data_IF_437566795398
#
_entry.id   IF_437566795398
#
_cell.length_a   1.000
_cell.length_b   1.000
_cell.length_c   1.000
_cell.angle_alpha   90.00
_cell.angle_beta   90.00
_cell.angle_gamma   90.00
#
_symmetry.space_group_name_H-M   'P 1'
#
loop_
_entity.id
_entity.type
_entity.pdbx_description
1 polymer ?
#
# COMPACT_ATOMS: atom_id res chain seq x y z
N UNK A 1 16.29 8.66 -0.50
CA UNK A 1 15.13 9.45 -0.83
C UNK A 1 13.57 8.14 -1.55
N UNK A 2 12.03 8.16 -0.48
CA UNK A 2 11.34 7.31 -1.05
C UNK A 2 10.95 8.41 -2.14
N UNK A 3 10.11 7.30 -2.71
CA UNK A 3 9.32 7.93 -4.15
C UNK A 3 8.24 7.31 -4.27
N UNK A 4 6.66 7.95 -4.17
CA UNK A 4 5.54 7.50 -4.10
C UNK A 4 4.90 7.24 -5.67
N UNK A 5 4.36 5.67 -5.20
CA UNK A 5 3.51 5.35 -6.55
C UNK A 5 2.36 6.45 -6.71
N UNK A 6 1.92 6.49 -8.03
CA UNK A 6 1.04 7.67 -8.71
C UNK A 6 -0.21 7.24 -8.30
N UNK A 7 -0.66 5.34 -7.79
CA UNK A 7 -2.09 5.10 -7.33
C UNK A 7 -1.95 4.77 -5.90
N UNK A 8 -2.83 5.65 -5.42
CA UNK A 8 -3.66 4.81 -3.89
C UNK A 8 -4.92 4.14 -4.07
N UNK A 9 -4.98 3.83 -3.27
CA UNK A 9 -6.42 3.57 -2.91
C UNK A 9 -7.41 3.92 -1.80
N UNK A 10 -8.62 3.46 -1.93
CA UNK A 10 -9.13 4.46 -1.42
C UNK A 10 -9.80 3.94 -0.03
N UNK A 11 -9.96 4.57 0.83
CA UNK A 11 -10.50 4.17 2.34
C UNK A 11 -12.26 4.39 1.96
N UNK A 12 -12.94 3.08 1.82
CA UNK A 12 -14.16 3.00 2.15
C UNK A 12 -14.71 2.66 3.38
N UNK A 13 -15.96 3.09 4.06
CA UNK A 13 -16.51 2.79 5.23
C UNK A 13 -16.33 1.13 5.52
N UNK A 14 -16.62 0.17 4.92
CA UNK A 14 -16.74 -1.15 4.96
C UNK A 14 -15.03 -1.47 4.85
N UNK A 15 -14.50 -0.86 4.80
CA UNK A 15 -12.44 -1.35 3.98
C UNK A 15 -12.05 -1.61 5.85
N UNK A 16 -11.54 -2.61 6.32
CA UNK A 16 -10.75 -2.54 7.32
C UNK A 16 -9.26 -2.29 6.59
N UNK A 17 -8.36 -1.57 6.80
CA UNK A 17 -7.70 -1.43 6.39
C UNK A 17 -6.01 -2.16 6.77
N UNK A 18 -6.21 -2.60 7.68
CA UNK A 18 -5.37 -3.12 8.34
C UNK A 18 -5.40 -4.52 8.11
N UNK A 19 -6.97 -5.45 7.56
CA UNK A 19 -6.95 -6.57 6.87
C UNK A 19 -6.28 -6.83 5.29
N UNK A 20 -6.69 -5.22 4.18
CA UNK A 20 -5.99 -5.18 3.50
C UNK A 20 -4.95 -5.38 3.47
N UNK A 21 -4.13 -4.25 3.98
CA UNK A 21 -2.90 -4.56 4.02
C UNK A 21 -2.05 -5.46 4.36
N UNK A 22 -2.49 -6.34 5.50
CA UNK A 22 -2.23 -8.25 5.82
C UNK A 22 -1.91 -9.02 4.31
N UNK A 23 -3.23 -8.71 3.87
CA UNK A 23 -3.66 -9.82 2.99
C UNK A 23 -2.85 -9.16 1.82
N UNK A 24 -2.46 -7.91 1.29
CA UNK A 24 -1.38 -7.69 0.45
C UNK A 24 0.11 -8.11 0.69
N UNK A 25 0.13 -7.78 1.82
CA UNK A 25 1.86 -8.28 2.28
C UNK A 25 2.41 -9.49 2.04
N UNK A 26 1.12 -10.63 2.36
CA UNK A 26 1.09 -12.01 2.24
C UNK A 26 1.18 -12.58 0.89
N UNK A 27 -0.05 -11.87 0.01
CA UNK A 27 -0.21 -12.50 -1.32
C UNK A 27 1.02 -11.35 -2.38
N UNK A 28 1.58 -10.60 -1.85
CA UNK A 28 2.45 -10.25 -2.85
C UNK A 28 4.26 -9.92 -2.59
N UNK A 29 4.51 -10.08 -1.30
CA UNK A 29 5.43 -9.98 -0.95
C UNK A 29 6.07 -10.78 0.22
N UNK A 30 5.16 -12.04 0.20
CA UNK A 30 5.84 -13.22 0.98
C UNK A 30 6.27 -12.87 2.78
N UNK A 31 5.22 -12.31 3.06
CA UNK A 31 5.02 -11.54 4.42
C UNK A 31 4.31 -11.54 5.27
N UNK A 32 4.36 -12.24 6.43
CA UNK A 32 3.32 -12.77 7.62
C UNK A 32 2.33 -11.71 7.36
N UNK A 33 2.31 -10.52 7.53
CA UNK A 33 1.62 -9.31 7.79
C UNK A 33 2.38 -8.19 7.54
N UNK A 34 1.39 -7.30 7.38
CA UNK A 34 1.97 -5.57 7.34
C UNK A 34 2.63 -5.14 8.49
N UNK A 35 3.66 -4.69 9.07
CA UNK A 35 3.87 -4.41 10.40
C UNK A 35 3.98 -3.11 10.20
N UNK A 36 3.07 -2.38 11.36
CA UNK A 36 2.88 -0.90 11.88
C UNK A 36 4.14 -0.60 12.16
N UNK A 37 4.83 0.51 11.78
CA UNK A 37 6.04 1.32 11.89
C UNK A 37 6.31 2.45 12.83
N UNK A 38 4.96 3.35 12.20
CA UNK A 38 4.39 4.25 12.88
C UNK A 38 3.28 4.67 13.29
N UNK A 39 2.87 5.66 13.86
CA UNK A 39 1.05 6.20 13.57
C UNK A 39 0.75 6.22 11.83
N UNK A 40 -0.43 5.66 11.36
CA UNK A 40 -1.00 5.70 10.02
C UNK A 40 0.13 5.17 8.89
N UNK A 41 1.49 5.03 9.50
CA UNK A 41 2.90 4.02 8.75
C UNK A 41 2.45 2.28 8.65
N UNK A 42 2.84 1.72 7.67
CA UNK A 42 2.91 0.05 7.58
C UNK A 42 4.14 -0.34 6.70
N UNK A 43 5.17 -1.09 7.30
CA UNK A 43 5.81 -2.29 6.06
C UNK A 43 4.95 -2.97 5.15
N UNK A 44 5.11 -2.84 4.24
CA UNK A 44 4.37 -4.59 3.71
C UNK A 44 5.25 -5.16 2.88
N UNK A 45 6.78 -5.35 2.99
CA UNK A 45 7.38 -6.51 2.17
C UNK A 45 8.15 -7.08 3.22
N UNK A 46 7.38 -7.67 3.89
CA UNK A 46 8.35 -8.82 5.19
C UNK A 46 9.00 -7.89 5.84
N UNK A 47 8.89 -6.34 6.42
CA UNK A 47 9.78 -5.44 7.11
C UNK A 47 11.10 -5.47 6.68
N UNK A 48 11.62 -5.33 5.38
CA UNK A 48 12.56 -5.14 4.53
C UNK A 48 12.42 -3.23 4.62
N UNK A 49 11.40 -2.43 4.62
CA UNK A 49 10.98 -1.34 4.65
C UNK A 49 11.33 -0.52 3.55
N UNK A 50 11.54 -1.58 2.34
CA UNK A 50 11.62 -0.68 0.91
C UNK A 50 9.93 -0.55 0.13
N UNK A 51 8.99 -0.65 0.88
CA UNK A 51 7.73 -1.01 0.51
C UNK A 51 6.72 -0.51 1.83
N UNK A 52 6.13 1.31 1.93
CA UNK A 52 5.60 1.69 2.87
C UNK A 52 4.01 1.59 2.70
N UNK A 53 3.23 1.13 2.89
CA UNK A 53 2.12 2.00 3.01
C UNK A 53 1.61 3.11 3.78
N UNK A 54 1.28 4.42 3.56
CA UNK A 54 1.29 5.74 4.18
C UNK A 54 -0.58 5.96 4.01
N UNK A 55 -1.15 5.69 5.08
CA UNK A 55 -2.26 6.08 5.67
C UNK A 55 -2.44 7.84 5.82
N UNK A 56 -3.53 8.32 4.50
CA UNK A 56 -3.95 9.32 4.50
C UNK A 56 -5.36 9.68 5.12
N UNK A 57 -6.12 10.05 6.45
CA UNK A 57 -7.23 9.87 7.21
C UNK A 57 -7.68 10.94 6.47
N UNK A 58 -7.27 11.96 6.46
CA UNK A 58 -8.01 13.41 6.06
C UNK A 58 -7.87 13.46 4.41
N UNK A 59 -7.52 12.80 4.01
CA UNK A 59 -7.95 11.73 2.34
C UNK A 59 -8.50 10.60 1.86
N UNK A 60 -8.64 9.97 3.18
CA UNK A 60 -9.51 9.22 3.47
C UNK A 60 -8.66 8.01 2.05
N UNK A 61 -7.16 8.07 1.76
CA UNK A 61 -6.21 7.16 1.02
C UNK A 61 -5.65 6.39 1.99
N UNK A 62 -5.15 5.20 1.19
CA UNK A 62 -4.12 4.76 1.72
C UNK A 62 -2.93 4.84 0.22
N UNK A 63 -2.00 5.38 0.62
CA UNK A 63 -0.46 5.62 -0.42
C UNK A 63 0.35 5.06 -0.06
N UNK A 64 0.85 5.00 -1.32
CA UNK A 64 2.59 3.79 -1.23
C UNK A 64 3.75 4.03 -1.68
N UNK A 65 4.84 4.17 -0.58
CA UNK A 65 5.96 4.59 -1.23
C UNK A 65 6.93 3.48 -1.43
N UNK A 66 7.86 3.53 -2.33
CA UNK A 66 8.95 2.73 -2.40
C UNK A 66 10.11 3.29 -1.90
N UNK A 67 11.22 2.64 -1.14
CA UNK A 67 12.43 3.57 -0.91
C UNK A 67 13.51 3.68 -2.28
N UNK A 68 13.11 2.43 -3.35
CA UNK A 68 13.68 3.34 -4.52
C UNK A 68 13.23 3.24 -5.29
N UNK A 69 13.25 4.50 -6.51
CA UNK A 69 12.60 4.36 -8.14
C UNK A 69 12.62 3.61 -8.79
N UNK A 70 13.13 2.52 -8.69
CA UNK A 70 13.69 1.37 -9.51
C UNK A 70 12.03 0.16 -9.65
N UNK A 71 11.98 0.34 -8.22
CA UNK A 71 10.45 -0.31 -7.35
C UNK A 71 9.17 0.28 -8.04
N UNK A 72 9.04 1.47 -8.34
CA UNK A 72 8.02 1.82 -8.44
C UNK A 72 6.80 1.70 -9.19
N UNK A 73 7.29 0.80 -10.40
CA UNK A 73 6.66 0.42 -11.84
C UNK A 73 5.87 -0.85 -11.55
N UNK A 74 7.18 -1.56 -10.96
CA UNK A 74 6.81 -3.03 -10.47
C UNK A 74 5.50 -3.05 -9.05
N UNK A 75 5.08 -1.92 -8.28
CA UNK A 75 4.71 -1.54 -7.33
C UNK A 75 3.35 -1.15 -7.77
N UNK A 76 3.60 -0.14 -8.48
CA UNK A 76 2.12 0.24 -9.15
C UNK A 76 1.10 -0.80 -9.54
N UNK A 77 1.77 -1.87 -10.55
CA UNK A 77 1.40 -2.45 -11.18
C UNK A 77 0.45 -3.83 -10.00
N UNK A 78 1.53 -4.09 -9.10
CA UNK A 78 0.80 -4.96 -8.07
C UNK A 78 0.06 -4.30 -7.03
N UNK A 79 -0.42 -2.64 -6.77
CA UNK A 79 -1.17 -1.85 -6.01
C UNK A 79 -2.56 -1.78 -6.88
N UNK A 80 -2.33 -1.51 -8.39
CA UNK A 80 -3.96 -2.02 -9.01
C UNK A 80 -4.31 -3.33 -9.11
N UNK A 81 -3.17 -4.53 -9.27
CA UNK A 81 -3.56 -5.94 -9.45
C UNK A 81 -4.28 -5.96 -8.00
N UNK A 82 -3.93 -6.45 -7.03
CA UNK A 82 -4.54 -6.10 -6.08
C UNK A 82 -6.22 -5.59 -5.74
N UNK A 83 -6.14 -4.07 -5.75
CA UNK A 83 -7.44 -3.64 -5.93
C UNK A 83 -8.28 -4.07 -6.80
N UNK A 84 -7.62 -4.21 -8.10
CA UNK A 84 -8.63 -5.06 -9.20
C UNK A 84 -9.16 -6.08 -8.24
N UNK A 85 -8.40 -7.26 -7.82
CA UNK A 85 -8.51 -8.33 -7.35
C UNK A 85 -9.79 -7.83 -5.88
N UNK A 86 -9.94 -7.19 -5.15
CA UNK A 86 -10.50 -7.12 -4.19
C UNK A 86 -11.65 -5.95 -3.77
N UNK A 87 -11.63 -5.13 -5.60
CA UNK A 87 -12.70 -4.32 -5.93
C UNK A 87 -12.74 -3.23 -5.00
N UNK A 88 -11.30 -3.18 -4.77
CA UNK A 88 -10.98 -1.45 -4.64
C UNK A 88 -11.27 -0.48 -5.47
N UNK A 89 -11.38 0.82 -4.77
CA UNK A 89 -11.34 2.45 -5.64
C UNK A 89 -9.62 2.60 -5.58
N UNK A 90 -9.26 2.90 -6.71
CA UNK A 90 -8.05 3.38 -7.25
C UNK A 90 -8.22 5.07 -7.32
N UNK A 91 -7.52 5.69 -6.30
CA UNK A 91 -7.19 7.33 -7.22
C UNK A 91 -5.87 7.37 -7.71
N UNK A 92 -5.93 8.30 -8.92
CA UNK A 92 -4.52 8.59 -9.16
C UNK A 92 -3.87 10.25 -8.52
N UNK A 93 -2.61 10.20 -8.21
CA UNK A 93 -2.17 11.19 -7.32
C UNK A 93 -1.95 12.14 -8.77
N UNK A 94 -2.08 13.35 -8.20
CA UNK A 94 -1.59 14.40 -9.34
C UNK A 94 0.02 15.05 -8.76
#
# INVERSE_FOLDING_TARGET
MSVYCKFAWKISDDLSVKDALNQFAQRYFDAQAAVQLEEYQYAVDNGMNDLRAVIKPEHHLITFCCRYKKDIQRTENIVKKFAHENGLQIVVLQ
#
